data_IF_710433571617
#
_entry.id   IF_710433571617
#
_cell.length_a   1.000
_cell.length_b   1.000
_cell.length_c   1.000
_cell.angle_alpha   90.00
_cell.angle_beta   90.00
_cell.angle_gamma   90.00
#
_symmetry.space_group_name_H-M   'P 1'
#
loop_
_entity.id
_entity.type
_entity.pdbx_description
1 polymer ?
#
# COMPACT_ATOMS: atom_id res chain seq x y z
N UNK A 1 8.42 -42.79 15.27
CA UNK A 1 9.41 -41.92 15.14
C UNK A 1 9.98 -41.62 13.07
N UNK A 2 8.74 -41.69 12.03
CA UNK A 2 8.97 -41.17 10.66
C UNK A 2 8.73 -40.01 10.31
N UNK A 3 7.36 -39.45 11.49
CA UNK A 3 6.68 -38.75 11.03
C UNK A 3 7.71 -37.30 11.23
N UNK A 4 8.57 -36.78 11.78
CA UNK A 4 9.22 -35.78 12.73
C UNK A 4 10.47 -36.12 11.55
N UNK A 5 10.91 -36.59 11.19
CA UNK A 5 11.67 -36.92 10.08
C UNK A 5 11.16 -36.10 8.59
N UNK A 6 9.92 -36.34 8.32
CA UNK A 6 9.64 -35.82 7.28
C UNK A 6 9.11 -34.44 7.36
N UNK A 7 8.41 -34.09 8.36
CA UNK A 7 7.96 -32.85 8.80
C UNK A 7 9.35 -31.34 8.70
N UNK A 8 10.50 -32.21 9.20
CA UNK A 8 11.83 -31.49 9.07
C UNK A 8 12.24 -30.78 7.60
N UNK A 9 12.29 -32.14 7.13
CA UNK A 9 12.33 -31.53 5.51
C UNK A 9 12.08 -30.41 4.88
N UNK A 10 10.42 -30.62 4.94
CA UNK A 10 9.12 -29.41 4.73
C UNK A 10 9.75 -28.46 5.18
N UNK A 11 9.80 -28.41 6.49
CA UNK A 11 10.57 -26.91 6.86
C UNK A 11 11.27 -26.52 6.51
N UNK A 12 12.85 -27.38 5.94
CA UNK A 12 13.77 -26.63 5.52
C UNK A 12 13.24 -25.75 3.61
N UNK A 13 12.66 -27.07 2.98
CA UNK A 13 11.85 -26.62 1.81
C UNK A 13 10.79 -25.34 1.78
N UNK A 14 10.49 -25.30 2.62
CA UNK A 14 9.48 -23.61 2.80
C UNK A 14 10.33 -23.03 3.10
N UNK A 15 11.12 -22.70 3.95
CA UNK A 15 12.60 -21.60 4.35
C UNK A 15 13.07 -21.60 3.40
N UNK A 16 13.70 -22.37 2.16
CA UNK A 16 14.39 -21.75 1.27
C UNK A 16 13.47 -21.59 -0.15
N UNK A 17 12.59 -21.91 0.01
CA UNK A 17 11.45 -21.11 -0.86
C UNK A 17 10.76 -19.62 -0.34
N UNK A 18 10.66 -19.21 1.15
CA UNK A 18 10.38 -17.95 1.29
C UNK A 18 11.67 -17.61 0.86
N UNK A 19 13.03 -17.78 1.55
CA UNK A 19 14.00 -16.89 1.53
C UNK A 19 14.34 -16.49 -0.28
N UNK A 20 14.17 -17.32 -0.92
CA UNK A 20 14.56 -16.98 -2.66
C UNK A 20 13.63 -16.00 -3.41
N UNK A 21 11.93 -16.45 -2.54
CA UNK A 21 11.23 -15.31 -3.00
C UNK A 21 11.09 -13.75 -2.41
N UNK A 22 11.63 -13.83 -1.03
CA UNK A 22 12.07 -12.50 -0.34
C UNK A 22 13.17 -12.02 -0.81
N UNK A 23 14.43 -12.34 -1.21
CA UNK A 23 15.41 -12.27 -2.23
C UNK A 23 15.58 -12.24 -3.73
N UNK A 24 14.98 -12.51 -4.55
CA UNK A 24 14.71 -12.51 -6.06
C UNK A 24 13.28 -11.53 -6.35
N UNK A 25 12.44 -12.39 -5.85
CA UNK A 25 11.39 -11.84 -6.35
C UNK A 25 10.97 -10.66 -5.94
N UNK A 26 11.15 -9.91 -4.72
CA UNK A 26 11.38 -8.54 -3.91
C UNK A 26 12.01 -7.63 -4.41
N UNK A 27 13.26 -7.99 -5.01
CA UNK A 27 13.97 -6.93 -5.25
C UNK A 27 13.99 -6.80 -6.50
N UNK A 28 13.00 -7.22 -7.86
CA UNK A 28 12.65 -7.15 -9.04
C UNK A 28 11.13 -6.17 -8.88
N UNK A 29 10.32 -6.36 -7.65
CA UNK A 29 8.99 -5.90 -6.96
C UNK A 29 9.95 -4.26 -6.91
N UNK A 30 11.09 -4.04 -6.01
CA UNK A 30 10.98 -2.89 -5.30
C UNK A 30 12.08 -1.87 -6.80
N UNK A 31 13.14 -2.74 -7.55
CA UNK A 31 13.23 -1.69 -8.57
C UNK A 31 12.18 -1.05 -9.69
N UNK A 32 11.09 -1.70 -10.08
CA UNK A 32 9.81 -1.94 -10.43
C UNK A 32 9.12 -0.65 -9.87
N UNK A 33 8.97 -0.31 -8.23
CA UNK A 33 8.45 0.08 -8.25
C UNK A 33 9.16 1.44 -7.91
N UNK A 34 10.63 1.57 -7.27
CA UNK A 34 10.83 3.05 -7.20
C UNK A 34 10.66 3.59 -8.71
N UNK A 35 11.49 2.82 -9.91
CA UNK A 35 11.47 3.61 -11.34
C UNK A 35 9.60 4.18 -11.29
N UNK A 36 8.67 2.98 -11.36
CA UNK A 36 7.17 3.46 -11.78
C UNK A 36 6.88 4.43 -10.71
N UNK A 37 7.22 4.69 -9.46
CA UNK A 37 6.88 5.98 -8.86
C UNK A 37 7.42 6.80 -9.01
N UNK A 38 8.41 7.11 -9.60
CA UNK A 38 9.90 8.06 -9.87
C UNK A 38 8.68 8.52 -11.45
N UNK A 39 8.19 7.78 -12.11
CA UNK A 39 7.98 8.44 -13.32
C UNK A 39 6.31 8.93 -12.72
N UNK A 40 5.60 8.29 -11.95
CA UNK A 40 4.13 8.81 -11.84
C UNK A 40 4.56 10.18 -11.24
N UNK A 41 5.95 10.49 -10.42
CA UNK A 41 6.00 11.73 -10.27
C UNK A 41 6.41 12.74 -11.26
N UNK A 42 6.72 12.52 -11.92
CA UNK A 42 7.50 13.50 -12.96
C UNK A 42 6.08 13.51 -14.21
N UNK A 43 5.52 12.33 -14.58
CA UNK A 43 4.40 12.93 -15.21
C UNK A 43 3.01 13.62 -14.41
N UNK A 44 2.94 13.36 -12.95
CA UNK A 44 1.88 14.14 -12.37
C UNK A 44 1.80 15.80 -12.07
N UNK A 45 3.33 16.01 -12.15
CA UNK A 45 4.06 17.14 -11.84
C UNK A 45 3.96 17.84 -12.79
N UNK A 46 3.10 17.54 -14.29
CA UNK A 46 2.87 18.28 -15.46
C UNK A 46 1.83 19.47 -15.27
N UNK A 47 1.70 20.33 -15.93
CA UNK A 47 1.11 21.65 -16.05
C UNK A 47 -0.45 21.15 -16.10
N UNK A 48 -0.83 19.99 -16.79
CA UNK A 48 -2.09 19.32 -17.65
C UNK A 48 -2.47 18.46 -16.02
N UNK A 49 -2.13 18.12 -15.27
CA UNK A 49 -2.35 17.20 -13.96
C UNK A 49 -2.16 18.18 -12.27
N UNK A 50 -1.30 19.31 -12.38
CA UNK A 50 -1.21 19.75 -11.46
C UNK A 50 -2.45 20.63 -10.39
N UNK A 51 -2.91 20.74 -11.35
CA UNK A 51 -4.12 21.51 -10.79
C UNK A 51 -5.43 20.93 -10.55
N UNK A 52 -5.44 19.27 -10.93
CA UNK A 52 -6.45 18.30 -10.72
C UNK A 52 -6.15 17.70 -8.88
N UNK A 53 -7.27 18.26 -7.72
CA UNK A 53 -7.51 17.37 -6.65
C UNK A 53 -7.05 15.87 -7.19
N UNK A 54 -7.67 14.88 -7.66
CA UNK A 54 -7.38 13.41 -7.89
C UNK A 54 -5.24 13.61 -8.19
N UNK A 55 -5.05 14.12 -8.94
CA UNK A 55 -3.80 13.80 -9.16
C UNK A 55 -3.20 14.35 -8.41
N UNK A 56 -3.24 15.02 -7.40
CA UNK A 56 -2.36 15.73 -6.16
C UNK A 56 -2.55 14.28 -5.47
N UNK A 57 -3.66 13.53 -5.19
CA UNK A 57 -3.71 12.29 -4.25
C UNK A 57 -2.81 11.26 -4.97
N UNK A 58 -2.67 10.94 -6.47
CA UNK A 58 -2.11 10.38 -6.87
C UNK A 58 -0.78 10.23 -6.57
N UNK A 59 -0.38 11.77 -6.88
CA UNK A 59 0.98 12.03 -7.07
C UNK A 59 1.56 11.62 -5.13
N UNK A 60 0.98 12.39 -4.23
CA UNK A 60 1.16 11.76 -2.85
C UNK A 60 1.21 10.07 -2.91
N UNK A 61 0.42 9.71 -2.99
CA UNK A 61 0.55 8.31 -3.10
C UNK A 61 1.90 7.71 -3.69
N UNK A 62 2.67 8.38 -4.23
CA UNK A 62 3.77 7.84 -5.02
C UNK A 62 4.72 8.58 -4.29
N UNK A 63 4.64 9.69 -4.02
CA UNK A 63 6.46 10.19 -2.94
C UNK A 63 5.53 8.85 -1.92
N UNK A 64 4.84 8.90 -0.94
CA UNK A 64 4.92 7.98 0.03
C UNK A 64 5.30 6.16 -0.40
N UNK A 65 4.73 5.80 -1.32
CA UNK A 65 5.08 4.67 -2.26
C UNK A 65 6.55 4.61 -1.96
N UNK A 66 7.68 5.35 -2.29
CA UNK A 66 9.00 5.31 -2.28
C UNK A 66 9.10 5.21 -1.34
N UNK A 67 9.00 5.74 -0.38
CA UNK A 67 9.28 6.46 1.11
C UNK A 67 9.12 5.02 2.10
N UNK A 68 7.71 4.23 2.26
CA UNK A 68 7.52 2.83 2.24
C UNK A 68 7.86 1.87 1.38
N UNK A 69 8.57 1.66 0.43
CA UNK A 69 9.66 0.89 0.12
C UNK A 69 10.85 0.68 0.41
N UNK A 70 11.28 2.35 0.38
CA UNK A 70 12.93 1.75 1.62
C UNK A 70 12.53 1.44 2.93
N UNK A 71 11.26 1.55 3.43
CA UNK A 71 11.60 1.29 4.67
C UNK A 71 11.11 -0.17 5.40
N UNK A 72 10.46 -0.35 4.41
CA UNK A 72 9.84 -1.55 4.63
C UNK A 72 10.07 -3.04 3.78
N UNK A 73 9.88 -2.75 2.32
CA UNK A 73 10.58 -3.62 1.48
C UNK A 73 12.21 -3.81 1.62
N UNK A 74 12.81 -2.95 1.20
CA UNK A 74 14.17 -3.07 1.10
C UNK A 74 14.77 -3.29 2.30
N UNK A 75 14.41 -3.07 3.76
CA UNK A 75 15.14 -3.76 4.57
C UNK A 75 14.71 -5.04 5.11
N UNK A 76 13.63 -5.67 4.25
CA UNK A 76 13.54 -7.22 4.68
C UNK A 76 14.58 -7.74 3.22
N UNK A 77 14.51 -7.38 2.83
CA UNK A 77 15.96 -7.72 1.59
C UNK A 77 16.89 -7.70 1.96
N UNK A 78 17.29 -6.75 2.74
CA UNK A 78 18.73 -7.02 3.21
C UNK A 78 18.44 -7.85 4.20
N UNK A 79 18.25 -7.93 5.31
CA UNK A 79 17.24 -9.57 6.64
C UNK A 79 17.86 -10.28 5.80
N UNK A 80 17.28 -10.67 4.32
CA UNK A 80 18.14 -11.84 3.49
C UNK A 80 19.48 -12.29 3.60
N UNK A 81 20.35 -11.26 3.54
CA UNK A 81 21.61 -10.86 3.56
C UNK A 81 22.83 -10.93 4.88
N UNK A 82 21.67 -10.28 6.19
CA UNK A 82 22.26 -10.38 7.10
C UNK A 82 22.67 -9.10 7.64
N UNK A 83 22.30 -8.26 6.62
CA UNK A 83 22.88 -6.74 6.57
C UNK A 83 21.56 -5.62 6.78
N UNK A 84 20.41 -6.40 7.48
CA UNK A 84 19.69 -5.57 8.15
C UNK A 84 20.07 -4.66 9.49
N UNK A 85 20.53 -3.71 9.68
CA UNK A 85 20.82 -2.92 10.82
C UNK A 85 19.91 -2.32 11.82
N UNK A 86 18.46 -3.17 11.69
CA UNK A 86 17.45 -3.05 12.29
C UNK A 86 17.56 -4.13 13.27
N UNK A 87 17.69 -5.25 12.62
CA UNK A 87 18.37 -6.61 13.90
C UNK A 87 18.98 -6.06 14.99
N UNK A 88 20.09 -4.62 14.75
CA UNK A 88 21.00 -4.70 15.91
C UNK A 88 20.55 -3.13 16.86
N UNK A 89 20.06 -2.32 15.88
CA UNK A 89 19.98 -0.90 16.67
C UNK A 89 18.44 -0.79 17.16
N UNK A 90 18.30 -0.71 18.31
CA UNK A 90 16.51 -0.72 18.45
C UNK A 90 16.42 0.70 18.16
N UNK A 91 16.75 1.75 17.74
CA UNK A 91 16.17 2.96 17.31
C UNK A 91 15.77 2.86 16.27
N UNK A 92 16.58 2.38 15.30
CA UNK A 92 16.76 2.42 13.90
C UNK A 92 15.37 1.56 13.57
N UNK A 93 14.61 -0.26 14.46
CA UNK A 93 13.83 -0.83 14.40
C UNK A 93 12.71 0.03 14.53
N UNK A 94 12.58 1.00 15.50
CA UNK A 94 11.59 1.96 16.15
C UNK A 94 11.27 2.30 15.45
N UNK A 95 11.55 3.38 14.21
CA UNK A 95 12.02 4.61 13.44
C UNK A 95 11.58 3.39 12.13
N UNK A 96 12.06 2.62 11.79
CA UNK A 96 11.56 2.12 10.70
C UNK A 96 10.22 1.42 10.39
N UNK A 97 10.37 0.72 11.50
CA UNK A 97 8.00 0.29 11.79
C UNK A 97 7.70 1.13 11.88
N UNK A 98 7.35 2.62 12.58
CA UNK A 98 6.63 3.65 12.51
C UNK A 98 6.55 4.40 11.44
N UNK A 99 7.33 4.77 10.82
CA UNK A 99 7.21 5.35 9.04
C UNK A 99 7.00 3.79 7.97
N UNK A 100 7.52 2.74 8.39
CA UNK A 100 6.42 2.03 7.40
C UNK A 100 5.49 1.63 7.03
N UNK A 101 4.45 2.01 8.66
CA UNK A 101 3.07 1.21 8.99
C UNK A 101 2.52 3.26 8.63
N UNK A 102 2.87 4.35 8.86
CA UNK A 102 2.59 5.49 8.37
C UNK A 102 2.39 5.74 7.16
N UNK A 103 3.81 5.20 6.05
CA UNK A 103 3.34 5.71 4.84
C UNK A 103 3.02 4.50 4.05
N UNK A 104 3.00 2.93 4.61
CA UNK A 104 1.77 2.30 3.85
C UNK A 104 0.14 3.21 4.50
N UNK A 105 -0.06 3.42 5.20
CA UNK A 105 -1.51 3.79 5.39
C UNK A 105 -1.65 4.97 4.48
N UNK A 106 -0.76 6.15 4.36
CA UNK A 106 -0.86 6.89 3.87
C UNK A 106 -1.24 6.97 2.30
N UNK A 107 -0.57 5.80 1.49
CA UNK A 107 -0.72 5.25 0.50
C UNK A 107 -2.10 5.15 0.10
N UNK A 108 -2.70 4.02 0.76
CA UNK A 108 -4.02 3.69 0.83
C UNK A 108 -4.78 4.71 0.75
N UNK A 109 -4.96 5.42 1.76
CA UNK A 109 -5.90 6.41 2.08
C UNK A 109 -5.67 7.71 0.89
N UNK A 110 -4.94 7.64 0.33
CA UNK A 110 -4.78 8.61 -0.50
C UNK A 110 -4.91 8.01 -2.14
N UNK A 111 -5.02 6.93 -2.26
CA UNK A 111 -5.63 6.15 -3.52
C UNK A 111 -7.48 6.20 -3.21
N UNK A 112 -7.50 5.96 -1.84
CA UNK A 112 -9.25 6.07 -1.28
C UNK A 112 -9.79 7.59 -1.37
N UNK A 113 -8.89 8.91 -1.07
CA UNK A 113 -9.32 10.09 -1.60
C UNK A 113 -9.46 10.42 -2.98
N UNK A 114 -8.61 9.81 -3.75
CA UNK A 114 -8.50 9.96 -5.09
C UNK A 114 -9.86 9.34 -5.58
N UNK A 115 -10.30 8.05 -5.07
CA UNK A 115 -11.63 7.48 -5.57
C UNK A 115 -12.53 8.56 -4.54
N UNK A 116 -13.03 8.90 -3.61
CA UNK A 116 -13.93 10.04 -3.02
C UNK A 116 -13.89 10.94 -4.12
N UNK A 117 -12.57 11.87 -4.46
CA UNK A 117 -12.61 12.89 -5.37
C UNK A 117 -13.35 13.26 -6.36
N UNK A 118 -12.90 11.22 -7.52
CA UNK A 118 -13.82 11.32 -8.58
C UNK A 118 -15.17 10.71 -8.31
N UNK A 119 -15.60 10.37 -6.91
CA UNK A 119 -17.61 9.91 -6.84
C UNK A 119 -17.81 11.56 -7.00
N UNK A 120 -17.15 12.51 -6.09
CA UNK A 120 -17.85 13.65 -5.95
C UNK A 120 -17.76 15.05 -6.81
N UNK A 121 -17.02 14.87 -7.82
CA UNK A 121 -16.66 15.80 -9.09
C UNK A 121 -18.02 15.17 -10.11
N UNK A 122 -18.06 13.77 -10.24
CA UNK A 122 -19.21 13.24 -10.87
C UNK A 122 -20.65 12.74 -10.13
N UNK A 123 -21.01 14.13 -8.79
CA UNK A 123 -22.27 14.29 -8.66
C UNK A 123 -22.99 15.27 -9.24
N UNK A 124 -24.48 15.23 -9.29
CA UNK A 124 -24.87 15.98 -10.18
C UNK A 124 -25.19 17.77 -9.13
N UNK A 125 -24.73 17.26 -7.88
CA UNK A 125 -24.97 18.74 -7.19
C UNK A 125 -23.48 19.46 -7.56
N UNK A 126 -23.76 20.88 -7.03
CA UNK A 126 -23.18 21.99 -7.50
C UNK A 126 -22.01 21.85 -6.07
N UNK A 127 -22.50 21.89 -4.96
CA UNK A 127 -22.30 21.80 -3.80
C UNK A 127 -21.01 21.29 -3.65
N UNK A 128 -21.49 19.53 -3.70
CA UNK A 128 -20.76 18.54 -3.59
C UNK A 128 -19.20 18.78 -4.43
N UNK A 129 -19.56 19.02 -6.00
CA UNK A 129 -17.96 19.44 -6.88
C UNK A 129 -17.18 20.48 -6.30
N UNK A 130 -18.21 21.44 -5.26
CA UNK A 130 -16.84 22.31 -4.86
C UNK A 130 -16.27 22.44 -4.00
N UNK A 131 -16.51 20.79 -3.30
CA UNK A 131 -15.85 20.29 -2.25
C UNK A 131 -14.28 19.46 -3.03
N UNK A 132 -14.69 19.46 -4.28
CA UNK A 132 -13.14 18.62 -4.97
C UNK A 132 -12.41 19.94 -5.52
N UNK A 133 -11.73 20.30 -4.50
CA UNK A 133 -10.54 21.33 -4.21
C UNK A 133 -9.20 21.45 -3.88
N UNK A 134 -8.65 21.60 -4.58
CA UNK A 134 -7.12 21.59 -4.65
C UNK A 134 -6.68 21.80 -3.15
N UNK A 135 -7.01 23.00 -2.64
CA UNK A 135 -7.12 23.40 -1.31
C UNK A 135 -7.33 22.53 -0.09
N UNK A 136 -8.68 21.68 -0.39
CA UNK A 136 -9.48 20.95 0.20
C UNK A 136 -8.53 19.41 0.75
N UNK A 137 -7.67 19.19 -0.79
CA UNK A 137 -6.85 18.04 -1.02
C UNK A 137 -5.87 18.12 -0.16
N UNK A 138 -5.06 19.47 0.13
CA UNK A 138 -3.75 19.24 0.57
C UNK A 138 -4.58 19.60 2.14
N UNK A 139 -5.41 20.28 2.65
CA UNK A 139 -6.03 20.15 4.07
C UNK A 139 -6.32 18.94 4.58
N UNK A 140 -6.96 17.98 3.88
CA UNK A 140 -7.30 16.73 4.19
C UNK A 140 -5.69 15.66 4.13
N UNK A 141 -4.90 15.93 3.85
CA UNK A 141 -3.71 15.15 3.17
C UNK A 141 -2.83 15.49 4.64
N UNK A 142 -2.43 16.65 4.88
CA UNK A 142 -1.99 17.03 6.01
C UNK A 142 -2.57 16.97 7.44
N UNK A 143 -3.71 16.62 7.39
CA UNK A 143 -4.85 16.03 8.57
C UNK A 143 -4.47 14.48 8.55
N UNK A 144 -4.75 13.91 7.36
CA UNK A 144 -4.80 12.82 7.46
C UNK A 144 -3.40 12.33 7.92
N UNK A 145 -2.07 12.46 7.25
CA UNK A 145 -0.67 12.42 7.67
C UNK A 145 -0.67 12.70 9.23
N UNK A 146 -0.91 13.37 10.06
CA UNK A 146 -0.85 13.70 11.19
C UNK A 146 -1.72 12.93 12.02
N UNK A 147 -2.94 12.57 11.77
CA UNK A 147 -3.77 11.83 11.97
C UNK A 147 -2.63 9.91 12.15
N UNK A 148 -2.01 9.62 11.14
CA UNK A 148 -1.48 8.44 10.97
C UNK A 148 -0.23 8.31 12.11
N UNK A 149 0.61 9.27 11.28
CA UNK A 149 1.70 9.41 12.58
C UNK A 149 1.20 9.29 14.12
N UNK A 150 0.12 10.20 14.41
CA UNK A 150 -0.28 9.99 15.86
C UNK A 150 -0.52 8.46 16.30
N UNK A 151 -1.47 7.46 15.63
CA UNK A 151 -1.74 6.27 15.99
C UNK A 151 -0.56 5.24 15.20
N UNK A 152 0.75 5.49 14.71
CA UNK A 152 1.93 4.88 14.77
C UNK A 152 3.05 5.04 15.46
N UNK A 153 2.97 5.98 16.17
CA UNK A 153 4.13 6.98 17.05
C UNK A 153 4.15 5.60 17.87
N UNK A 154 3.28 4.80 19.11
CA UNK A 154 3.35 4.00 19.95
C UNK A 154 4.07 2.70 19.99
N UNK A 155 4.08 2.60 18.63
CA UNK A 155 5.46 1.63 17.78
C UNK A 155 6.73 2.23 18.40
N UNK A 156 6.90 3.26 18.53
CA UNK A 156 8.29 3.70 19.00
C UNK A 156 8.69 3.24 20.37
N UNK A 157 7.67 2.73 21.44
CA UNK A 157 7.94 2.73 22.77
C UNK A 157 7.80 1.38 22.70
N UNK A 158 6.53 0.35 21.99
CA UNK A 158 6.65 -0.87 22.15
C UNK A 158 7.58 -1.22 21.43
N UNK A 159 7.92 -1.38 20.50
CA UNK A 159 9.46 -1.86 19.47
C UNK A 159 10.33 -2.56 20.56
N UNK A 160 11.38 -3.42 20.61
CA UNK A 160 12.41 -3.29 20.58
C UNK A 160 13.51 -5.13 20.15
N UNK A 161 14.36 -4.44 20.38
CA UNK A 161 15.76 -5.19 19.78
C UNK A 161 15.76 -7.06 20.94
N UNK A 162 14.86 -7.76 20.67
CA UNK A 162 14.86 -9.11 21.86
C UNK A 162 16.04 -9.53 21.36
N UNK A 163 17.09 -10.86 21.95
CA UNK A 163 18.19 -11.26 21.65
C UNK A 163 17.39 -12.80 21.99
N UNK A 164 16.68 -13.51 20.92
CA UNK A 164 16.44 -14.91 21.16
C UNK A 164 17.45 -16.02 20.40
N UNK A 165 18.41 -17.18 21.24
CA UNK A 165 18.91 -17.32 20.63
C UNK A 165 18.39 -18.64 19.66
N UNK A 166 18.75 -18.73 18.52
CA UNK A 166 19.90 -18.36 17.25
C UNK A 166 19.81 -16.95 16.67
N UNK A 167 18.78 -16.23 17.22
CA UNK A 167 18.30 -15.42 15.74
C UNK A 167 18.07 -13.77 16.97
N UNK A 168 18.91 -12.92 16.35
CA UNK A 168 18.44 -11.42 17.27
C UNK A 168 17.46 -10.90 16.12
N UNK A 169 16.18 -10.62 16.80
CA UNK A 169 15.15 -9.98 15.79
C UNK A 169 14.23 -8.78 16.36
N UNK A 170 14.02 -8.16 15.58
CA UNK A 170 13.25 -6.81 16.55
C UNK A 170 12.18 -7.00 16.05
N UNK A 171 11.54 -7.39 17.35
CA UNK A 171 10.01 -7.83 17.66
C UNK A 171 9.41 -7.20 19.01
N UNK A 172 8.17 -7.24 19.47
CA UNK A 172 7.31 -6.64 20.35
C UNK A 172 8.14 -6.90 22.06
N UNK A 173 8.81 -6.28 22.24
CA UNK A 173 9.50 -6.92 23.86
C UNK A 173 8.57 -6.20 25.02
N UNK A 174 7.26 -5.20 25.11
CA UNK A 174 7.16 -4.88 25.92
C UNK A 174 5.59 -5.32 26.85
N UNK A 175 4.95 -5.82 25.69
CA UNK A 175 3.64 -5.81 26.33
C UNK A 175 2.36 -7.02 25.29
N UNK A 176 1.82 -7.73 25.32
CA UNK A 176 0.99 -8.21 24.33
C UNK A 176 0.29 -7.17 24.19
N UNK A 177 -0.59 -6.53 24.52
CA UNK A 177 -1.24 -5.01 24.63
C UNK A 177 -1.08 -4.64 23.28
N UNK A 178 0.33 -3.91 23.24
CA UNK A 178 1.34 -3.54 22.32
C UNK A 178 0.94 -4.11 20.68
N UNK A 179 0.90 -5.50 21.03
CA UNK A 179 0.76 -6.12 20.15
C UNK A 179 -0.67 -6.16 19.15
N UNK A 180 -1.36 -6.28 20.01
CA UNK A 180 -2.59 -6.75 19.89
C UNK A 180 -3.19 -5.03 19.18
N UNK A 181 -2.62 -4.25 20.29
CA UNK A 181 -3.38 -2.51 19.51
C UNK A 181 -2.82 -2.16 18.48
N UNK A 182 -1.39 -2.69 17.98
CA UNK A 182 -0.99 -2.57 16.79
C UNK A 182 -1.44 -2.79 15.17
N UNK A 183 -1.74 -4.00 15.47
CA UNK A 183 -2.17 -5.12 14.49
C UNK A 183 -3.70 -4.78 14.39
N UNK A 184 -4.15 -4.39 15.50
CA UNK A 184 -6.11 -3.92 15.08
C UNK A 184 -5.79 -2.33 14.57
N UNK A 185 -5.25 -1.37 15.27
CA UNK A 185 -4.91 0.12 14.50
C UNK A 185 -4.40 -0.17 12.93
N UNK A 186 -3.44 -1.04 12.56
CA UNK A 186 -3.40 -1.66 11.54
C UNK A 186 -4.55 -1.95 10.41
N UNK A 187 -4.99 -2.89 10.84
CA UNK A 187 -6.23 -3.41 10.06
C UNK A 187 -7.25 -2.48 9.98
N UNK A 188 -7.67 -1.48 10.76
CA UNK A 188 -8.81 -0.60 10.80
C UNK A 188 -7.99 0.54 10.14
N UNK A 189 -6.94 1.13 10.08
CA UNK A 189 -6.62 2.19 9.15
C UNK A 189 -6.00 2.15 7.75
N UNK A 190 -5.51 0.81 7.81
CA UNK A 190 -4.66 0.34 6.72
C UNK A 190 -5.77 -0.01 5.09
N UNK A 191 -6.36 -1.36 6.08
CA UNK A 191 -6.86 -1.76 5.33
C UNK A 191 -8.70 -1.74 5.31
N UNK A 192 -9.40 -1.28 6.48
CA UNK A 192 -10.86 -1.25 6.81
C UNK A 192 -11.53 -0.15 6.17
N UNK A 193 -11.59 0.70 6.57
CA UNK A 193 -11.29 2.26 6.43
C UNK A 193 -11.14 2.59 4.94
N UNK A 194 -9.94 2.72 4.23
CA UNK A 194 -9.90 3.22 2.97
C UNK A 194 -10.44 1.78 1.51
N UNK A 195 -10.59 0.51 2.35
CA UNK A 195 -11.21 -0.57 1.56
C UNK A 195 -12.65 -0.44 1.74
N UNK A 196 -13.29 0.30 2.76
CA UNK A 196 -15.25 0.76 2.20
C UNK A 196 -15.12 2.23 1.75
N UNK A 197 -14.23 3.08 2.31
CA UNK A 197 -14.44 4.17 1.24
C UNK A 197 -14.40 3.76 -0.50
N UNK A 198 -12.89 3.03 -0.83
CA UNK A 198 -12.98 2.67 -2.46
C UNK A 198 -13.90 1.98 -3.02
N UNK A 199 -14.86 0.84 -1.92
CA UNK A 199 -15.67 -0.18 -2.11
C UNK A 199 -17.14 1.19 -2.51
N UNK A 200 -17.83 1.59 -1.61
CA UNK A 200 -18.66 2.54 -1.03
C UNK A 200 -18.34 3.83 -2.57
N UNK A 201 -17.44 4.36 -2.54
CA UNK A 201 -17.48 5.72 -3.85
C UNK A 201 -16.73 5.15 -4.90
N UNK A 202 -16.03 4.23 -5.00
CA UNK A 202 -15.69 3.31 -6.20
C UNK A 202 -16.88 3.11 -7.20
N UNK A 203 -17.48 2.34 -6.64
CA UNK A 203 -18.45 1.26 -6.87
C UNK A 203 -19.79 2.92 -7.51
N UNK A 204 -19.92 3.68 -6.56
CA UNK A 204 -20.91 4.96 -6.88
C UNK A 204 -20.27 5.85 -7.82
N UNK A 205 -18.61 5.90 -8.16
CA UNK A 205 -18.19 6.51 -9.51
C UNK A 205 -18.63 5.76 -11.01
N UNK A 206 -18.83 4.33 -10.77
CA UNK A 206 -18.84 3.69 -11.78
C UNK A 206 -20.48 3.87 -12.28
N UNK A 207 -21.12 3.68 -11.70
CA UNK A 207 -22.52 4.55 -12.03
C UNK A 207 -22.44 5.62 -12.23
N UNK A 208 -22.05 6.49 -11.80
CA UNK A 208 -21.95 7.83 -12.44
C UNK A 208 -21.34 7.99 -14.01
N UNK A 209 -20.61 7.43 -14.01
CA UNK A 209 -19.71 7.48 -15.33
C UNK A 209 -20.71 6.52 -16.50
N UNK A 210 -21.21 5.73 -16.14
CA UNK A 210 -22.10 5.14 -17.33
C UNK A 210 -23.56 6.41 -17.69
N UNK A 211 -24.01 6.97 -16.50
CA UNK A 211 -24.69 7.62 -16.96
C UNK A 211 -24.29 9.58 -17.27
N UNK A 212 -22.96 9.64 -17.02
CA UNK A 212 -22.58 10.58 -17.32
C UNK A 212 -22.06 10.36 -19.58
N UNK A 213 -21.48 9.24 -19.46
CA UNK A 213 -21.04 8.90 -20.78
C UNK A 213 -22.26 8.89 -21.79
N UNK A 214 -23.60 8.81 -21.63
CA UNK A 214 -25.31 9.49 -21.92
C UNK A 214 -24.88 10.79 -22.57
N UNK A 215 -24.65 11.56 -21.63
CA UNK A 215 -24.40 13.21 -21.74
C UNK A 215 -23.40 13.43 -22.61
N UNK A 216 -22.45 13.46 -22.18
CA UNK A 216 -21.08 13.70 -22.33
C UNK A 216 -20.72 13.73 -24.27
N UNK A 217 -21.70 12.71 -24.73
CA UNK A 217 -21.35 12.90 -25.94
C UNK A 217 -21.71 13.95 -27.31
N UNK A 218 -22.46 15.27 -26.18
CA UNK A 218 -22.69 16.65 -26.66
C UNK A 218 -22.00 17.16 -26.81
N UNK A 219 -21.22 17.58 -26.03
CA UNK A 219 -20.21 18.29 -25.32
C UNK A 219 -18.69 18.06 -25.64
N UNK A 220 -17.66 18.69 -26.84
CA UNK A 220 -16.48 17.83 -26.73
C UNK A 220 -15.59 18.65 -25.70
N UNK A 221 -15.76 18.92 -24.66
CA UNK A 221 -14.75 19.22 -24.23
C UNK A 221 -13.37 18.60 -23.14
N UNK A 222 -12.35 18.91 -23.86
CA UNK A 222 -10.98 18.32 -23.05
C UNK A 222 -10.79 18.32 -21.48
N UNK A 223 -11.42 19.13 -21.11
CA UNK A 223 -11.48 18.89 -19.39
C UNK A 223 -11.84 17.86 -19.22
N UNK A 224 -13.55 17.60 -19.34
CA UNK A 224 -13.92 15.94 -19.31
C UNK A 224 -12.64 14.90 -19.96
N UNK A 225 -12.05 14.69 -20.86
CA UNK A 225 -10.93 13.47 -21.48
C UNK A 225 -10.63 13.49 -20.37
N UNK A 226 -9.89 14.38 -19.86
CA UNK A 226 -8.29 14.18 -18.32
C UNK A 226 -9.51 13.86 -16.93
N UNK A 227 -10.04 13.93 -16.66
CA UNK A 227 -11.34 14.01 -15.80
C UNK A 227 -11.23 11.84 -15.92
N UNK A 228 -11.77 11.45 -17.45
CA UNK A 228 -12.26 10.30 -17.47
C UNK A 228 -10.96 9.34 -17.63
N UNK A 229 -10.17 10.01 -18.08
CA UNK A 229 -8.38 9.24 -18.01
C UNK A 229 -7.77 8.88 -16.36
N UNK A 230 -8.35 10.12 -15.44
CA UNK A 230 -7.93 9.62 -14.08
C UNK A 230 -8.88 8.84 -13.28
N UNK A 231 -10.23 8.87 -14.06
CA UNK A 231 -11.15 8.08 -13.38
C UNK A 231 -10.86 6.37 -13.71
N UNK A 232 -10.33 5.80 -15.29
CA UNK A 232 -9.93 5.07 -15.64
C UNK A 232 -8.51 4.60 -14.51
N UNK A 233 -7.62 5.41 -14.52
CA UNK A 233 -6.31 5.30 -13.78
C UNK A 233 -6.90 4.80 -11.76
N UNK A 234 -7.75 5.08 -11.71
CA UNK A 234 -7.99 4.91 -10.35
C UNK A 234 -8.79 3.51 -9.97
N UNK A 235 -9.63 3.13 -11.33
CA UNK A 235 -10.40 2.15 -11.61
C UNK A 235 -9.51 1.15 -11.50
N UNK A 236 -8.59 1.01 -12.06
CA UNK A 236 -7.31 -0.26 -11.83
C UNK A 236 -6.56 -0.25 -10.94
N UNK A 237 -6.07 0.75 -10.34
CA UNK A 237 -5.74 0.47 -8.87
C UNK A 237 -6.55 -0.07 -7.72
N UNK A 238 -8.11 0.73 -7.92
CA UNK A 238 -8.97 -0.76 -6.92
C UNK A 238 -8.93 -1.65 -6.91
N UNK A 239 -8.79 -2.15 -8.61
CA UNK A 239 -8.95 -4.23 -8.48
C UNK A 239 -8.02 -4.10 -7.65
N UNK A 240 -6.42 -3.58 -8.76
CA UNK A 240 -5.25 -4.18 -8.06
C UNK A 240 -4.80 -4.15 -6.68
N UNK A 241 -5.33 -3.01 -5.93
CA UNK A 241 -6.04 -2.91 -3.98
C UNK A 241 -6.64 -4.38 -3.73
N UNK A 242 -7.52 -4.42 -4.34
CA UNK A 242 -8.48 -5.89 -3.85
C UNK A 242 -7.71 -7.01 -3.97
N UNK A 243 -7.39 -7.35 -5.12
CA UNK A 243 -6.65 -8.66 -5.84
C UNK A 243 -5.03 -8.83 -4.17
N UNK A 244 -4.43 -7.70 -4.22
CA UNK A 244 -3.39 -7.50 -3.51
C UNK A 244 -3.39 -7.81 -2.19
N UNK A 245 -4.61 -7.01 -1.55
CA UNK A 245 -5.07 -6.52 -0.01
C UNK A 245 -5.55 -7.53 0.87
N UNK A 246 -6.47 -8.04 0.06
CA UNK A 246 -7.59 -9.54 0.93
C UNK A 246 -6.86 -10.20 1.28
N UNK A 247 -5.54 -10.80 0.36
CA UNK A 247 -4.83 -12.10 0.89
C UNK A 247 -4.33 -11.77 2.09
N UNK A 248 -3.59 -10.44 2.43
CA UNK A 248 -3.21 -10.07 3.55
C UNK A 248 -3.97 -10.04 4.42
N UNK A 249 -4.97 -9.02 4.51
CA UNK A 249 -5.88 -9.11 5.29
C UNK A 249 -6.54 -10.58 6.02
N UNK A 250 -6.68 -11.16 4.95
CA UNK A 250 -7.14 -12.80 5.57
C UNK A 250 -6.03 -12.87 6.71
N UNK A 251 -4.86 -12.95 6.06
CA UNK A 251 -3.77 -13.56 6.89
C UNK A 251 -3.93 -13.07 8.26
N UNK A 252 -4.05 -11.85 8.15
CA UNK A 252 -3.27 -11.10 9.56
C UNK A 252 -4.84 -11.16 10.51
N UNK A 253 -5.90 -10.87 10.13
CA UNK A 253 -7.06 -11.78 11.01
C UNK A 253 -7.01 -12.98 11.72
N UNK A 254 -6.16 -13.76 10.42
CA UNK A 254 -5.90 -15.30 10.70
C UNK A 254 -4.66 -15.66 12.13
N UNK A 255 -3.44 -14.36 11.61
CA UNK A 255 -2.86 -14.10 12.83
C UNK A 255 -3.10 -13.76 13.89
N UNK A 256 -4.08 -13.18 14.10
CA UNK A 256 -4.67 -12.59 15.35
C UNK A 256 -5.51 -13.20 16.54
N UNK A 257 -6.33 -14.30 15.75
CA UNK A 257 -6.99 -14.95 16.10
C UNK A 257 -6.14 -16.41 16.73
N UNK A 258 -5.20 -16.55 15.64
CA UNK A 258 -4.92 -17.98 16.35
C UNK A 258 -3.59 -17.24 17.18
N UNK A 259 -3.32 -16.06 18.12
CA UNK A 259 -1.94 -15.56 18.85
C UNK A 259 -2.04 -16.70 20.08
N UNK A 260 -3.70 -17.14 20.66
CA UNK A 260 -3.23 -17.71 21.54
C UNK A 260 -2.76 -19.44 21.39
N UNK A 261 -2.55 -20.08 20.39
CA UNK A 261 -2.70 -21.14 20.37
C UNK A 261 -1.25 -21.61 19.74
N UNK A 262 -1.08 -22.61 20.36
CA UNK A 262 0.84 -23.30 20.18
C UNK A 262 0.46 -23.91 19.02
N UNK A 263 1.50 -23.66 18.65
CA UNK A 263 1.92 -23.96 17.13
C UNK A 263 3.04 -24.69 16.68
N UNK A 264 2.31 -25.94 16.53
CA UNK A 264 3.93 -27.18 15.56
C UNK A 264 4.92 -26.00 14.77
N UNK A 265 5.91 -26.22 14.74
CA UNK A 265 7.08 -25.36 13.95
C UNK A 265 6.85 -25.84 12.20
N UNK A 266 6.13 -26.70 11.94
CA UNK A 266 5.79 -26.98 10.59
C UNK A 266 4.74 -25.86 10.11
N UNK A 267 3.81 -25.57 10.96
CA UNK A 267 2.49 -24.85 11.25
C UNK A 267 2.94 -22.75 10.99
N UNK A 268 3.97 -23.39 11.92
CA UNK A 268 4.71 -21.93 12.16
C UNK A 268 5.08 -21.61 10.71
N UNK A 269 6.36 -22.07 10.00
CA UNK A 269 7.03 -22.14 8.99
C UNK A 269 6.20 -21.29 7.67
N UNK A 270 4.23 -22.53 7.74
CA UNK A 270 3.83 -22.11 6.50
C UNK A 270 2.82 -20.82 6.53
N UNK A 271 2.77 -20.70 8.12
CA UNK A 271 2.48 -19.14 8.70
C UNK A 271 3.26 -17.64 8.04
N UNK A 272 4.56 -18.03 8.34
CA UNK A 272 5.45 -17.40 7.80
C UNK A 272 5.53 -16.74 5.91
N UNK A 273 5.15 -18.05 5.70
CA UNK A 273 6.09 -18.25 4.10
C UNK A 273 4.06 -17.03 3.26
N UNK A 274 3.31 -18.09 3.77
CA UNK A 274 2.00 -17.23 3.88
C UNK A 274 2.30 -15.58 3.78
N UNK A 275 2.67 -15.04 5.08
CA UNK A 275 2.95 -13.75 5.42
C UNK A 275 4.01 -13.20 4.72
N UNK A 276 5.07 -13.96 3.93
CA UNK A 276 5.82 -13.23 2.91
C UNK A 276 5.10 -13.35 1.53
N UNK A 277 4.72 -14.17 1.28
CA UNK A 277 3.52 -13.83 -0.25
C UNK A 277 2.96 -13.16 -0.28
N UNK A 278 2.03 -13.11 0.83
CA UNK A 278 0.68 -11.79 1.24
C UNK A 278 1.50 -10.50 1.31
N UNK A 279 2.87 -10.51 1.55
CA UNK A 279 3.71 -9.56 1.76
C UNK A 279 4.38 -8.65 0.14
N UNK A 280 4.68 -9.58 -0.07
CA UNK A 280 4.98 -9.71 -2.00
C UNK A 280 3.57 -9.38 -2.56
N UNK A 281 2.65 -9.94 -2.97
CA UNK A 281 1.60 -8.88 -3.00
C UNK A 281 1.23 -7.41 -2.79
N UNK A 282 1.38 -7.66 -1.45
CA UNK A 282 1.17 -6.00 -1.37
C UNK A 282 2.09 -4.62 -1.61
N UNK A 283 3.39 -5.62 -1.76
CA UNK A 283 4.66 -4.73 -2.59
C UNK A 283 4.42 -4.26 -3.63
N UNK A 284 3.78 -5.46 -4.69
CA UNK A 284 3.30 -5.38 -5.79
C UNK A 284 2.71 -4.55 -6.34
N UNK A 285 1.44 -4.48 -5.83
CA UNK A 285 0.32 -3.68 -5.65
C UNK A 285 1.16 -2.10 -5.40
N UNK A 286 1.93 -1.56 -4.57
CA UNK A 286 2.41 -0.22 -4.64
C UNK A 286 3.53 0.16 -6.03
N UNK A 287 4.11 -0.88 -6.27
CA UNK A 287 4.60 -1.16 -7.50
C UNK A 287 4.51 -0.95 -8.73
N UNK A 288 3.28 -1.01 -9.29
CA UNK A 288 2.42 -1.29 -10.53
C UNK A 288 1.14 0.12 -10.83
N UNK A 289 1.71 0.52 -10.21
CA UNK A 289 1.05 2.36 -10.81
C UNK A 289 0.97 2.64 -11.69
N UNK A 290 2.19 2.63 -11.79
CA UNK A 290 2.95 3.61 -13.44
C UNK A 290 2.27 2.85 -14.17
N UNK A 291 2.68 1.47 -14.23
CA UNK A 291 2.01 0.51 -15.19
C UNK A 291 0.94 0.75 -15.82
N UNK A 292 -0.07 0.84 -14.55
CA UNK A 292 -1.76 0.69 -14.63
C UNK A 292 -1.84 2.14 -15.53
N UNK A 293 -1.28 3.29 -14.83
CA UNK A 293 -1.26 4.73 -15.58
C UNK A 293 -0.97 4.41 -16.66
N UNK A 294 0.32 4.47 -17.14
CA UNK A 294 0.66 4.09 -18.81
C UNK A 294 -0.18 3.35 -19.44
N UNK A 295 -0.81 2.14 -18.97
CA UNK A 295 -2.27 1.20 -20.01
C UNK A 295 -3.40 1.84 -19.80
N UNK A 296 -4.00 2.09 -18.55
CA UNK A 296 -5.42 2.31 -18.34
C UNK A 296 -5.36 4.24 -18.99
N UNK A 297 -4.65 4.92 -18.54
CA UNK A 297 -4.81 6.64 -18.45
C UNK A 297 -4.73 6.92 -20.09
N UNK A 298 -4.74 6.02 -20.76
CA UNK A 298 -5.11 6.46 -22.17
C UNK A 298 -3.92 7.22 -23.15
N UNK A 299 -4.16 7.95 -23.70
CA UNK A 299 -3.11 8.64 -24.69
C UNK A 299 -2.68 9.86 -23.97
N UNK A 300 -3.33 10.00 -23.41
CA UNK A 300 -3.01 11.76 -22.52
C UNK A 300 -1.53 11.49 -21.67
N UNK A 301 -1.90 10.08 -20.79
CA UNK A 301 -0.93 10.39 -19.82
C UNK A 301 0.46 9.20 -20.50
N UNK A 302 0.25 9.00 -21.92
CA UNK A 302 1.29 7.96 -22.34
C UNK A 302 2.20 9.66 -23.33
N UNK A 303 1.21 10.30 -23.68
CA UNK A 303 2.07 11.42 -24.72
C UNK A 303 2.51 12.94 -23.62
N UNK A 304 1.94 12.92 -22.37
CA UNK A 304 2.74 13.56 -21.61
C UNK A 304 3.81 12.79 -20.82
N UNK A 305 3.86 11.81 -20.94
CA UNK A 305 5.44 11.07 -20.63
C UNK A 305 6.53 10.62 -21.92
N UNK A 306 5.97 10.95 -22.96
CA UNK A 306 6.74 10.96 -24.49
C UNK A 306 7.32 11.85 -24.35
N UNK A 307 6.75 13.35 -23.88
CA UNK A 307 7.10 14.88 -23.88
C UNK A 307 8.23 14.98 -22.95
N UNK A 308 8.35 14.04 -21.86
CA UNK A 308 9.69 14.44 -21.16
C UNK A 308 10.72 13.76 -21.08
N UNK A 309 10.62 12.78 -22.38
CA UNK A 309 11.93 11.80 -22.78
C UNK A 309 12.61 12.56 -24.30
#
# INVERSE_FOLDING_TARGET
MNATLDDDIIIIYLSNIGLYLMRYVLMIIIILGLVGNFFNILVFHQPTFRSNPCSFYLITAAYVNIIWIMTSPLSRILATFQLDLSENISIICKIRRSLSYTFSSLSMISIAFGTVDRFIINSSQIEYRQLSSLHNAHRLMIITAFICWLIFVDMIYCLDVIVTPPSIACTINTRRICDLYNEIARLIVLVFIPSMLILIFGYGTIQHVKTSRRMSRLEGNTIHRIDRHLTQMVIGEIILIMISYIPNTIQRIYLVLTLDIEKNPLRLRIEILSGEVTFLMTTFQSSLSFYIYATMGGTLFRQTFKKLL
#
